data_IF_282095923707
#
_entry.id   IF_282095923707
#
_cell.length_a   1.000
_cell.length_b   1.000
_cell.length_c   1.000
_cell.angle_alpha   90.00
_cell.angle_beta   90.00
_cell.angle_gamma   90.00
#
_symmetry.space_group_name_H-M   'P 1'
#
loop_
_entity.id
_entity.type
_entity.pdbx_description
1 polymer ?
#
# COMPACT_ATOMS: atom_id res chain seq x y z
N UNK A 1 50.12 -5.12 11.00
CA UNK A 1 49.10 -4.28 10.60
C UNK A 1 47.55 -4.65 10.04
N UNK A 2 46.30 -5.30 10.74
CA UNK A 2 45.43 -5.82 10.26
C UNK A 2 45.15 -4.69 9.24
N UNK A 3 44.97 -4.92 7.94
CA UNK A 3 44.51 -3.82 6.79
C UNK A 3 42.85 -3.99 6.88
N UNK A 4 42.16 -3.22 7.72
CA UNK A 4 40.68 -4.06 7.27
C UNK A 4 39.94 -2.85 6.27
N UNK A 5 39.71 -3.97 5.18
CA UNK A 5 39.59 -3.64 3.41
C UNK A 5 38.32 -2.64 4.29
N UNK A 6 38.17 -1.74 3.13
CA UNK A 6 37.25 -0.55 2.97
C UNK A 6 35.54 -1.03 3.06
N UNK A 7 35.68 -2.02 2.07
CA UNK A 7 34.12 -2.89 2.51
C UNK A 7 33.97 -3.32 3.56
N UNK A 8 34.83 -3.69 4.52
CA UNK A 8 34.07 -4.14 5.75
C UNK A 8 33.77 -3.36 6.89
N UNK A 9 34.44 -1.53 6.35
CA UNK A 9 34.48 -0.77 6.96
C UNK A 9 33.22 -0.14 7.20
N UNK A 10 32.95 0.07 5.69
CA UNK A 10 31.09 0.68 4.63
C UNK A 10 30.32 -0.53 5.35
N UNK A 11 30.67 -1.37 5.65
CA UNK A 11 29.40 -3.06 6.13
C UNK A 11 29.16 -2.33 7.72
N UNK A 12 29.79 -1.99 8.79
CA UNK A 12 29.94 -1.63 9.61
C UNK A 12 29.58 -0.28 9.72
N UNK A 13 29.86 0.64 9.30
CA UNK A 13 28.94 2.15 9.05
C UNK A 13 27.37 1.82 8.89
N UNK A 14 27.70 1.07 7.75
CA UNK A 14 25.61 0.67 7.74
C UNK A 14 25.59 0.47 8.87
N UNK A 15 25.52 -0.57 9.36
CA UNK A 15 24.74 -1.35 10.36
C UNK A 15 24.98 -0.35 11.73
N UNK A 16 25.88 0.54 11.39
CA UNK A 16 25.75 1.35 12.78
C UNK A 16 24.79 2.24 12.57
N UNK A 17 24.20 2.84 11.27
CA UNK A 17 23.80 4.02 11.28
C UNK A 17 22.20 3.32 11.05
N UNK A 18 22.09 2.14 10.67
CA UNK A 18 20.87 1.50 10.64
C UNK A 18 19.94 1.19 12.35
N UNK A 19 21.07 0.93 12.80
CA UNK A 19 20.90 0.47 14.21
C UNK A 19 20.55 2.06 15.21
N UNK A 20 21.56 3.23 14.89
CA UNK A 20 21.22 4.16 15.26
C UNK A 20 19.50 4.72 14.60
N UNK A 21 19.23 4.54 13.61
CA UNK A 21 17.89 4.86 13.06
C UNK A 21 16.60 4.09 13.52
N UNK A 22 17.28 2.37 14.19
CA UNK A 22 15.78 1.51 14.60
C UNK A 22 15.20 2.28 15.99
N UNK A 23 16.67 3.92 17.07
CA UNK A 23 15.84 3.82 18.23
C UNK A 23 16.23 5.37 18.00
N UNK A 24 14.63 5.93 18.35
CA UNK A 24 15.01 7.28 19.10
C UNK A 24 14.42 7.73 20.22
N UNK A 25 15.13 7.94 21.25
CA UNK A 25 14.57 7.95 22.17
C UNK A 25 14.92 6.95 22.96
N UNK A 26 15.16 5.90 23.05
CA UNK A 26 15.11 4.32 23.20
C UNK A 26 13.68 3.62 22.96
N UNK A 27 12.95 4.35 21.92
CA UNK A 27 11.75 3.90 21.40
C UNK A 27 11.84 3.24 19.76
N UNK A 28 11.22 2.41 19.59
CA UNK A 28 11.65 1.91 18.16
C UNK A 28 10.88 2.48 17.23
N UNK A 29 12.18 3.69 16.16
CA UNK A 29 11.80 4.08 15.24
C UNK A 29 10.57 3.32 14.19
N UNK A 30 8.80 3.95 14.57
CA UNK A 30 8.29 2.96 12.92
C UNK A 30 8.57 3.20 11.72
N UNK A 31 9.25 3.66 11.35
CA UNK A 31 9.98 3.87 10.00
C UNK A 31 10.91 3.81 9.41
N UNK A 32 11.49 2.84 10.13
CA UNK A 32 12.38 2.04 9.77
C UNK A 32 12.00 0.56 9.01
N UNK A 33 11.21 0.03 8.79
CA UNK A 33 10.97 -0.64 8.20
C UNK A 33 9.26 -0.50 7.99
N UNK A 34 8.72 -0.98 6.92
CA UNK A 34 7.84 -0.88 6.01
C UNK A 34 6.78 -2.60 5.69
N UNK A 35 5.80 -3.10 6.26
CA UNK A 35 5.40 -4.03 5.67
C UNK A 35 3.89 -3.67 4.89
N UNK A 36 4.47 -4.78 3.72
CA UNK A 36 3.06 -4.65 2.48
C UNK A 36 2.58 -5.77 2.76
N UNK A 37 1.63 -5.68 2.16
CA UNK A 37 0.65 -7.28 1.90
C UNK A 37 -0.25 -6.85 0.99
N UNK A 38 -1.08 -7.91 0.02
CA UNK A 38 -1.64 -7.70 -0.85
C UNK A 38 -2.83 -9.04 -0.73
N UNK A 39 -4.24 -8.49 -0.78
CA UNK A 39 -4.97 -9.96 -0.88
C UNK A 39 -6.13 -9.37 -1.48
N UNK A 40 -6.57 -10.25 -2.41
CA UNK A 40 -7.93 -10.26 -3.35
C UNK A 40 -8.74 -10.85 -2.32
N UNK A 41 -10.06 -9.80 -2.45
CA UNK A 41 -11.21 -10.11 -0.91
C UNK A 41 -12.15 -10.54 -1.68
N UNK A 42 -12.29 -10.41 -2.76
CA UNK A 42 -13.57 -11.58 -3.58
C UNK A 42 -14.95 -10.55 -3.13
N UNK A 43 -15.02 -9.61 -3.15
CA UNK A 43 -16.15 -8.30 -2.88
C UNK A 43 -16.08 -8.62 -1.48
N UNK A 44 -15.98 -7.36 -1.40
CA UNK A 44 -16.46 -6.80 0.33
C UNK A 44 -18.06 -7.31 0.90
N UNK A 45 -18.95 -6.89 -0.08
CA UNK A 45 -20.15 -6.58 0.39
C UNK A 45 -21.05 -8.08 0.45
N UNK A 46 -19.99 -8.92 -0.23
CA UNK A 46 -20.61 -10.72 0.05
C UNK A 46 -20.89 -11.06 1.62
N UNK A 47 -19.74 -10.73 2.25
CA UNK A 47 -20.13 -10.81 3.94
C UNK A 47 -18.86 -9.57 4.67
N UNK A 48 -20.15 -8.97 5.23
CA UNK A 48 -19.49 -7.78 6.31
C UNK A 48 -18.58 -7.91 7.12
N UNK A 49 -17.85 -9.37 7.43
CA UNK A 49 -16.75 -9.93 8.18
C UNK A 49 -15.46 -9.98 7.58
N UNK A 50 -15.54 -10.27 6.00
CA UNK A 50 -14.07 -9.94 5.72
C UNK A 50 -13.48 -9.43 6.05
N UNK A 51 -13.76 -7.81 5.69
CA UNK A 51 -12.98 -6.82 5.86
C UNK A 51 -12.55 -6.57 7.11
N UNK A 52 -13.32 -6.79 7.93
CA UNK A 52 -12.96 -6.62 9.76
C UNK A 52 -12.20 -8.02 10.09
N UNK A 53 -11.98 -9.06 9.38
CA UNK A 53 -11.09 -10.36 9.81
C UNK A 53 -9.70 -9.96 9.03
N UNK A 54 -9.52 -9.87 8.00
CA UNK A 54 -8.54 -9.00 7.31
C UNK A 54 -7.93 -7.90 7.65
N UNK A 55 -8.58 -6.78 8.73
CA UNK A 55 -8.17 -5.66 9.51
C UNK A 55 -7.22 -6.49 10.61
N UNK A 56 -8.16 -6.93 10.96
CA UNK A 56 -7.62 -7.89 12.43
C UNK A 56 -6.42 -8.54 12.08
N UNK A 57 -6.65 -9.48 11.22
CA UNK A 57 -5.01 -9.85 11.12
C UNK A 57 -4.02 -8.89 10.20
N UNK A 58 -4.23 -7.76 9.85
CA UNK A 58 -3.35 -6.94 9.31
C UNK A 58 -2.99 -6.13 10.73
N UNK A 59 -3.59 -5.80 11.50
CA UNK A 59 -2.82 -5.29 12.53
C UNK A 59 -2.08 -6.25 13.64
N UNK A 60 -2.75 -7.77 13.74
CA UNK A 60 -1.91 -8.73 14.42
C UNK A 60 -0.18 -9.07 13.34
N UNK A 61 -0.34 -8.83 12.29
CA UNK A 61 1.01 -9.07 11.86
C UNK A 61 1.84 -7.34 11.78
N UNK A 62 1.18 -6.64 11.96
CA UNK A 62 1.83 -5.09 11.95
C UNK A 62 1.96 -5.12 10.70
N UNK A 63 1.11 -4.76 9.85
CA UNK A 63 1.08 -4.50 8.27
C UNK A 63 0.93 -2.94 8.31
N UNK A 64 1.51 -2.21 7.53
CA UNK A 64 1.64 -0.71 7.31
C UNK A 64 0.56 -0.76 5.98
N UNK A 65 1.19 -1.23 4.71
CA UNK A 65 0.09 -1.54 3.87
C UNK A 65 -0.33 -2.22 3.73
N UNK A 66 -1.46 -2.32 3.34
CA UNK A 66 -2.53 -3.69 2.59
C UNK A 66 -3.31 -3.11 1.19
N UNK A 67 -2.67 -3.66 0.20
CA UNK A 67 -3.45 -3.70 -0.86
C UNK A 67 -4.52 -4.68 -1.24
N UNK A 68 -5.90 -4.15 -1.59
CA UNK A 68 -6.79 -4.84 -1.91
C UNK A 68 -7.64 -4.99 -2.82
N UNK A 69 -7.84 -6.06 -3.66
CA UNK A 69 -8.59 -6.20 -5.01
C UNK A 69 -10.06 -7.10 -5.06
N UNK A 70 -10.33 -6.61 -6.33
CA UNK A 70 -11.85 -6.89 -6.22
C UNK A 70 -13.02 -6.50 -5.27
N UNK A 71 -12.75 -5.35 -4.74
CA UNK A 71 -13.60 -4.75 -3.90
C UNK A 71 -15.16 -4.48 -4.57
N UNK A 72 -15.04 -4.62 -5.56
CA UNK A 72 -16.74 -4.48 -5.92
C UNK A 72 -17.81 -3.42 -5.29
N UNK A 73 -16.80 -2.46 -4.70
CA UNK A 73 -17.57 -1.26 -3.90
C UNK A 73 -17.32 0.03 -5.11
N UNK A 74 -18.01 1.26 -4.91
CA UNK A 74 -17.68 2.72 -4.88
C UNK A 74 -16.65 2.86 -3.71
N UNK A 75 -16.12 4.42 -4.34
CA UNK A 75 -15.03 4.87 -3.31
C UNK A 75 -16.13 5.51 -2.45
N UNK A 76 -16.98 6.06 -2.54
CA UNK A 76 -18.31 6.94 -1.62
C UNK A 76 -18.24 5.77 -0.53
N UNK A 77 -18.85 4.81 -1.27
CA UNK A 77 -19.05 3.64 0.18
C UNK A 77 -17.67 3.05 0.95
N UNK A 78 -16.70 2.74 0.15
CA UNK A 78 -15.16 3.00 0.73
C UNK A 78 -15.27 2.97 1.84
N UNK A 79 -15.50 4.87 1.89
CA UNK A 79 -14.70 5.26 2.59
C UNK A 79 -15.52 5.28 4.29
N UNK A 80 -16.59 4.54 4.16
CA UNK A 80 -17.65 4.30 5.35
C UNK A 80 -17.65 3.07 6.20
N UNK A 81 -16.47 2.13 5.42
CA UNK A 81 -16.74 0.69 6.24
C UNK A 81 -15.65 0.02 6.93
N UNK A 82 -14.92 1.10 7.49
CA UNK A 82 -13.93 0.88 8.43
C UNK A 82 -14.82 1.11 10.14
N UNK A 83 -14.54 0.09 10.85
CA UNK A 83 -15.22 0.22 12.33
C UNK A 83 -14.65 1.26 12.85
N UNK A 84 -15.31 1.77 13.90
CA UNK A 84 -14.62 2.90 15.12
C UNK A 84 -13.60 2.74 15.70
N UNK A 85 -13.27 1.09 15.75
CA UNK A 85 -11.68 0.68 16.50
C UNK A 85 -10.97 0.82 15.06
N UNK A 86 -11.56 0.25 14.57
CA UNK A 86 -10.52 0.20 12.80
C UNK A 86 -10.31 1.23 12.47
N UNK A 87 -11.19 2.65 12.37
CA UNK A 87 -10.90 3.99 12.13
C UNK A 87 -8.82 4.67 12.70
N UNK A 88 -9.38 3.92 14.40
CA UNK A 88 -8.21 4.41 15.15
C UNK A 88 -6.70 3.70 14.39
N UNK A 89 -7.01 3.16 13.81
CA UNK A 89 -5.47 2.26 13.67
C UNK A 89 -5.44 2.27 11.99
N UNK A 90 -6.25 2.10 11.24
CA UNK A 90 -6.31 2.58 9.89
C UNK A 90 -6.66 3.59 8.93
N UNK A 91 -6.43 4.46 7.57
CA UNK A 91 -7.06 4.67 6.62
C UNK A 91 -7.23 4.62 5.43
N UNK A 92 -8.09 4.41 4.72
CA UNK A 92 -8.43 3.98 3.52
C UNK A 92 -8.26 4.74 2.07
N UNK A 93 -7.94 4.67 1.34
CA UNK A 93 -7.60 4.94 -0.18
C UNK A 93 -9.01 4.25 -1.15
N UNK A 94 -9.30 4.55 -1.87
CA UNK A 94 -10.41 3.00 -2.73
C UNK A 94 -10.36 3.73 -4.33
N UNK A 95 -10.30 2.72 -4.88
CA UNK A 95 -10.71 3.55 -6.48
C UNK A 95 -12.69 3.07 -6.33
N UNK A 96 -13.19 3.45 -7.32
CA UNK A 96 -14.43 3.21 -7.61
C UNK A 96 -14.43 1.05 -8.31
N UNK A 97 -15.71 0.49 -8.36
CA UNK A 97 -15.85 -0.46 -9.08
C UNK A 97 -16.63 0.22 -10.58
N UNK A 98 -16.14 -1.18 -11.28
CA UNK A 98 -17.25 -0.54 -12.69
C UNK A 98 -18.87 -0.58 -12.28
N UNK A 99 -19.29 0.12 -13.16
CA UNK A 99 -20.93 0.40 -13.01
C UNK A 99 -21.41 -0.37 -13.80
N UNK A 100 -20.82 -0.98 -15.15
CA UNK A 100 -21.66 -2.08 -15.93
C UNK A 100 -21.08 -3.45 -15.37
N UNK A 101 -19.97 -3.82 -14.77
CA UNK A 101 -19.83 -5.44 -13.61
C UNK A 101 -20.40 -5.18 -12.27
N UNK A 102 -21.09 -6.25 -12.07
CA UNK A 102 -21.03 -6.86 -11.16
C UNK A 102 -20.10 -7.14 -10.00
N UNK A 103 -19.08 -7.73 -10.44
CA UNK A 103 -17.94 -8.66 -9.98
C UNK A 103 -16.09 -8.42 -11.02
N UNK A 104 -15.09 -8.22 -10.05
CA UNK A 104 -14.29 -8.41 -10.52
C UNK A 104 -13.30 -7.01 -10.54
N UNK A 105 -14.10 -6.26 -9.63
CA UNK A 105 -13.44 -4.62 -10.01
C UNK A 105 -12.95 -3.81 -8.50
N UNK A 106 -12.43 -2.70 -8.81
CA UNK A 106 -12.48 -1.73 -8.13
C UNK A 106 -11.30 -2.24 -6.85
N UNK A 107 -10.49 -1.65 -6.57
CA UNK A 107 -9.05 -1.90 -5.39
C UNK A 107 -9.03 -0.59 -4.79
N UNK A 108 -8.25 -1.22 -3.43
CA UNK A 108 -8.47 -0.32 -2.04
C UNK A 108 -6.95 -0.42 -1.69
N UNK A 109 -6.67 0.33 -0.69
CA UNK A 109 -5.39 0.67 -0.40
C UNK A 109 -5.50 1.04 1.31
N UNK A 110 -5.65 -0.36 1.96
CA UNK A 110 -5.55 0.55 3.46
C UNK A 110 -3.89 0.67 4.10
N UNK A 111 -3.78 1.30 5.00
CA UNK A 111 -2.53 2.02 5.37
C UNK A 111 -2.95 2.37 7.18
N UNK A 112 -1.73 2.08 7.40
CA UNK A 112 -1.33 2.38 9.23
C UNK A 112 -1.35 3.89 9.64
N UNK A 113 -2.59 3.96 10.18
CA UNK A 113 -2.33 5.49 10.61
C UNK A 113 -0.96 6.40 11.13
N UNK A 114 -0.22 5.87 11.11
CA UNK A 114 1.37 6.49 11.58
C UNK A 114 1.54 7.18 9.98
N UNK A 115 1.37 6.00 9.07
CA UNK A 115 1.79 6.14 7.64
C UNK A 115 1.01 7.18 6.74
N UNK A 116 -0.27 6.99 7.47
CA UNK A 116 -1.23 8.23 6.21
C UNK A 116 -0.98 9.02 6.75
N UNK A 117 -0.33 9.88 7.25
CA UNK A 117 0.40 11.36 7.89
C UNK A 117 1.23 11.76 6.67
N UNK A 118 1.98 11.58 6.05
CA UNK A 118 2.81 11.15 5.01
C UNK A 118 2.38 11.04 3.48
N UNK A 119 1.11 10.51 3.34
CA UNK A 119 0.31 10.87 2.80
C UNK A 119 -0.07 11.70 1.69
N UNK A 120 0.07 12.21 0.39
CA UNK A 120 0.30 13.64 -0.28
C UNK A 120 -1.11 12.95 -1.37
N UNK A 121 -0.84 12.09 -2.23
CA UNK A 121 -1.74 12.42 -3.44
C UNK A 121 -2.30 10.38 -3.46
N UNK A 122 -3.48 10.74 -3.86
CA UNK A 122 -4.08 9.55 -4.81
C UNK A 122 -3.72 9.63 -6.30
N UNK A 123 -3.69 9.08 -6.91
CA UNK A 123 -4.45 9.07 -8.22
C UNK A 123 -4.98 7.43 -8.88
N UNK A 124 -6.01 7.65 -9.15
CA UNK A 124 -6.71 6.94 -9.96
C UNK A 124 -6.53 6.55 -11.11
N UNK A 125 -5.77 5.89 -12.09
CA UNK A 125 -5.48 5.78 -13.14
C UNK A 125 -6.48 5.30 -13.63
N UNK A 126 -7.34 3.80 -13.05
CA UNK A 126 -8.28 3.16 -13.87
C UNK A 126 -8.92 2.48 -12.56
N UNK A 127 -9.80 1.92 -12.89
CA UNK A 127 -10.50 0.78 -11.56
C UNK A 127 -9.64 -0.26 -11.24
N UNK A 128 -8.65 -0.42 -11.76
CA UNK A 128 -7.78 -1.33 -11.51
C UNK A 128 -5.89 -1.05 -11.13
N UNK A 129 -6.15 0.46 -11.29
CA UNK A 129 -4.57 1.12 -11.38
C UNK A 129 -4.87 2.02 -10.40
N UNK A 130 -4.25 2.31 -8.95
CA UNK A 130 -4.36 3.57 -8.11
C UNK A 130 -2.59 3.53 -7.80
N UNK A 131 -2.45 5.08 -7.75
CA UNK A 131 -1.25 5.22 -7.40
C UNK A 131 -1.38 5.84 -5.75
N UNK A 132 -0.29 5.66 -4.93
CA UNK A 132 -0.57 6.60 -3.91
C UNK A 132 0.97 7.01 -3.50
N UNK A 133 0.78 8.41 -3.41
CA UNK A 133 2.48 9.13 -3.06
C UNK A 133 2.14 9.61 -1.42
N UNK A 134 3.61 8.87 -0.91
CA UNK A 134 3.73 9.13 0.76
C UNK A 134 5.13 10.07 0.47
N UNK A 135 5.34 10.90 0.91
CA UNK A 135 6.57 12.26 1.03
C UNK A 135 7.10 12.05 2.69
N UNK A 136 8.70 11.81 2.77
CA UNK A 136 9.41 12.25 3.49
C UNK A 136 10.00 13.01 3.79
N UNK A 137 10.76 13.15 4.59
CA UNK A 137 11.91 14.24 4.57
C UNK A 137 13.11 13.57 3.66
N UNK A 138 13.51 13.69 2.55
CA UNK A 138 14.36 13.51 1.71
C UNK A 138 13.92 12.11 0.56
N UNK A 139 13.00 11.39 1.16
CA UNK A 139 12.48 10.19 0.14
C UNK A 139 10.95 10.35 -0.41
N UNK A 140 10.60 10.06 -1.43
CA UNK A 140 8.72 9.78 -1.68
C UNK A 140 8.90 8.21 -2.11
N UNK A 141 7.69 7.76 -1.55
CA UNK A 141 7.67 6.11 -1.88
C UNK A 141 6.29 6.41 -2.38
N UNK A 142 6.35 5.59 -4.02
CA UNK A 142 5.26 5.75 -4.85
C UNK A 142 4.45 4.27 -4.68
N UNK A 143 3.09 3.79 -4.20
CA UNK A 143 2.51 2.70 -3.84
C UNK A 143 1.33 2.84 -4.78
N UNK A 144 1.85 1.72 -5.72
CA UNK A 144 1.40 1.24 -6.68
C UNK A 144 -0.04 0.18 -6.45
N UNK A 145 -1.45 0.15 -6.88
CA UNK A 145 -1.88 -0.68 -6.28
C UNK A 145 -2.74 -1.31 -7.97
N UNK A 146 -2.32 -2.21 -8.23
CA UNK A 146 -3.09 -2.86 -9.37
C UNK A 146 -3.65 -4.38 -9.01
N UNK A 147 -4.93 -4.56 -10.24
CA UNK A 147 -5.57 -5.84 -10.49
C UNK A 147 -5.30 -6.31 -11.74
N UNK A 148 -4.72 -7.06 -12.02
CA UNK A 148 -4.71 -7.78 -13.26
C UNK A 148 -6.06 -8.98 -13.00
N UNK A 149 -6.99 -8.84 -13.99
CA UNK A 149 -8.55 -9.29 -13.91
C UNK A 149 -7.49 -11.02 -14.88
N UNK A 150 -7.82 -12.12 -14.73
CA UNK A 150 -7.67 -13.22 -15.16
C UNK A 150 -8.51 -13.55 -17.03
N UNK A 151 -9.67 -12.95 -16.41
CA UNK A 151 -10.15 -13.78 -17.77
C UNK A 151 -10.12 -12.16 -18.97
N UNK A 152 -9.41 -10.70 -18.62
CA UNK A 152 -9.86 -10.08 -19.34
C UNK A 152 -8.36 -9.25 -19.92
N UNK A 153 -7.39 -10.11 -20.85
CA UNK A 153 -6.83 -10.02 -21.99
C UNK A 153 -6.33 -8.56 -22.22
N UNK A 154 -7.50 -7.82 -23.16
CA UNK A 154 -7.18 -6.29 -23.40
C UNK A 154 -6.98 -5.36 -22.29
N UNK A 155 -7.94 -5.20 -20.97
CA UNK A 155 -7.56 -4.24 -19.58
C UNK A 155 -6.54 -5.10 -19.10
N UNK A 156 -5.63 -6.05 -19.57
CA UNK A 156 -4.40 -6.40 -18.87
C UNK A 156 -3.46 -5.23 -19.70
N UNK A 157 -3.67 -5.83 -21.44
CA UNK A 157 -2.68 -5.10 -22.39
C UNK A 157 -2.64 -3.53 -21.44
N UNK A 158 -3.96 -2.70 -21.60
CA UNK A 158 -3.93 -1.30 -21.76
C UNK A 158 -3.54 -1.39 -19.96
N UNK A 159 -3.20 -1.46 -18.80
CA UNK A 159 -2.83 -1.24 -18.06
C UNK A 159 -1.21 -1.36 -17.82
N UNK A 160 -0.66 -2.22 -18.44
CA UNK A 160 1.02 -2.65 -18.89
C UNK A 160 1.59 -1.18 -19.26
N UNK A 161 0.22 -0.89 -20.47
CA UNK A 161 0.59 0.67 -21.65
C UNK A 161 0.91 1.86 -20.63
N UNK A 162 -0.60 1.73 -20.09
CA UNK A 162 -0.51 2.76 -19.14
C UNK A 162 0.60 2.92 -17.99
N UNK A 163 0.87 1.93 -17.30
CA UNK A 163 2.49 1.57 -16.68
C UNK A 163 3.50 2.40 -16.90
N UNK A 164 4.05 1.67 -18.14
CA UNK A 164 4.85 2.09 -19.11
C UNK A 164 4.63 3.69 -19.67
N UNK A 165 3.76 4.15 -20.01
CA UNK A 165 3.58 5.41 -20.06
C UNK A 165 3.90 6.30 -18.60
N UNK A 166 3.63 5.95 -18.12
CA UNK A 166 3.64 6.81 -16.23
C UNK A 166 4.77 6.92 -15.77
N UNK A 167 5.61 5.46 -16.07
CA UNK A 167 7.21 5.49 -16.31
C UNK A 167 8.48 6.15 -17.24
N UNK A 168 7.82 6.37 -18.27
CA UNK A 168 8.32 7.24 -19.52
C UNK A 168 7.90 9.18 -19.28
N UNK A 169 6.87 9.47 -18.08
CA UNK A 169 6.76 10.27 -18.04
C UNK A 169 7.31 11.27 -16.97
N UNK A 170 7.64 10.07 -15.75
CA UNK A 170 8.40 10.76 -14.60
C UNK A 170 9.80 10.32 -14.87
N UNK A 171 11.15 10.00 -15.96
CA UNK A 171 11.91 10.23 -16.65
C UNK A 171 12.76 11.16 -17.12
#
# INVERSE_FOLDING_TARGET
MLDINDSCLQDIYTFINRTARQFTNDTINPYVSIRIASHNINGILTSSQKLDALLTWASNKHINLLAIQETNIDSSRGAYLLSDTHKQHFYTFWSNKDPDKNKGSGIGLIVDNIWSKYHTTQNNHSLYLMQNVFIFKGISIYIWVCYLPPDNTEVRQELIDMVQQIDLADN
#
